data_IF_639161435833
#
_entry.id   IF_639161435833
#
_cell.length_a   1.000
_cell.length_b   1.000
_cell.length_c   1.000
_cell.angle_alpha   90.00
_cell.angle_beta   90.00
_cell.angle_gamma   90.00
#
_symmetry.space_group_name_H-M   'P 1'
#
loop_
_entity.id
_entity.type
_entity.pdbx_description
1 polymer ?
#
# COMPACT_ATOMS: atom_id res chain seq x y z
N UNK A 1 56.48 -31.21 -16.93
CA UNK A 1 57.88 -31.96 -17.10
C UNK A 1 57.64 -32.97 -15.72
N UNK A 2 57.10 -34.42 -15.78
CA UNK A 2 56.78 -35.50 -14.99
C UNK A 2 55.67 -35.67 -14.80
N UNK A 3 54.81 -36.34 -14.21
CA UNK A 3 55.39 -37.86 -14.18
C UNK A 3 54.36 -38.23 -12.89
N UNK A 4 53.23 -38.64 -13.03
CA UNK A 4 52.61 -40.18 -13.62
C UNK A 4 53.08 -41.44 -12.10
N UNK A 5 51.85 -41.74 -11.75
CA UNK A 5 51.58 -42.73 -11.00
C UNK A 5 52.30 -43.73 -10.09
N UNK A 6 51.68 -44.41 -9.26
CA UNK A 6 52.26 -45.85 -8.60
C UNK A 6 51.00 -46.50 -8.14
N UNK A 7 50.09 -47.44 -8.39
CA UNK A 7 49.29 -48.89 -8.00
C UNK A 7 49.36 -49.32 -6.56
N UNK A 8 47.96 -49.45 -6.23
CA UNK A 8 47.97 -50.90 -5.63
C UNK A 8 46.56 -51.37 -5.06
N UNK A 9 45.90 -52.23 -5.96
CA UNK A 9 44.80 -53.61 -5.71
C UNK A 9 44.48 -53.56 -4.08
N UNK A 10 43.27 -53.87 -3.90
CA UNK A 10 42.69 -55.34 -4.27
C UNK A 10 40.86 -55.19 -3.37
N UNK A 11 40.52 -56.05 -3.71
CA UNK A 11 39.51 -57.03 -3.61
C UNK A 11 38.39 -56.80 -2.51
N UNK A 12 37.05 -56.96 -3.26
CA UNK A 12 35.77 -57.94 -3.06
C UNK A 12 34.53 -57.58 -1.98
N UNK A 13 33.38 -57.64 -1.92
CA UNK A 13 32.51 -58.24 -1.47
C UNK A 13 31.80 -57.31 0.03
N UNK A 14 30.29 -57.28 0.03
CA UNK A 14 29.87 -57.73 -0.62
C UNK A 14 28.47 -57.10 0.18
N UNK A 15 27.04 -56.79 -0.38
CA UNK A 15 25.97 -56.68 -0.55
C UNK A 15 25.23 -56.13 0.98
N UNK A 16 24.94 -54.72 1.25
CA UNK A 16 23.94 -54.47 1.97
C UNK A 16 22.78 -53.31 1.95
N UNK A 17 21.49 -53.30 1.71
CA UNK A 17 20.80 -52.31 1.53
C UNK A 17 20.12 -51.51 2.46
N UNK A 18 20.76 -49.92 1.93
CA UNK A 18 19.66 -49.42 2.35
C UNK A 18 18.94 -48.08 1.75
N UNK A 19 17.82 -47.83 1.72
CA UNK A 19 17.22 -46.66 0.94
C UNK A 19 17.82 -45.06 1.75
N UNK A 20 17.80 -44.36 0.99
CA UNK A 20 17.93 -43.00 1.47
C UNK A 20 17.06 -42.18 0.36
N UNK A 21 15.70 -41.98 0.88
CA UNK A 21 14.55 -41.17 0.06
C UNK A 21 14.87 -39.60 0.34
N UNK A 22 15.43 -39.58 -0.61
CA UNK A 22 15.34 -37.98 -0.57
C UNK A 22 14.00 -37.00 -0.61
N UNK A 23 13.95 -35.76 0.13
CA UNK A 23 12.79 -35.38 1.22
C UNK A 23 12.08 -34.65 -0.18
N UNK A 24 10.68 -34.84 -0.85
CA UNK A 24 10.58 -34.12 -1.56
C UNK A 24 9.04 -33.14 -1.13
N UNK A 25 9.94 -32.05 -0.56
CA UNK A 25 9.53 -31.09 0.70
C UNK A 25 9.31 -29.56 0.62
N UNK A 26 9.29 -28.87 -0.56
CA UNK A 26 9.21 -27.53 -0.48
C UNK A 26 8.49 -26.46 -1.38
N UNK A 27 7.60 -26.93 -2.17
CA UNK A 27 6.28 -26.13 -2.72
C UNK A 27 5.13 -26.51 -2.23
N UNK A 28 4.82 -27.30 -1.35
CA UNK A 28 3.58 -26.86 -0.94
C UNK A 28 3.80 -26.35 0.71
N UNK A 29 4.67 -26.49 1.65
CA UNK A 29 5.21 -25.96 2.86
C UNK A 29 5.24 -24.03 2.66
N UNK A 30 5.92 -24.05 1.42
CA UNK A 30 5.75 -22.28 0.85
C UNK A 30 4.36 -22.18 0.18
N UNK A 31 3.73 -22.62 0.05
CA UNK A 31 2.38 -22.36 -0.29
C UNK A 31 1.29 -22.36 1.02
N UNK A 32 1.57 -22.92 2.18
CA UNK A 32 1.05 -22.90 3.24
C UNK A 32 1.11 -21.91 3.95
N UNK A 33 2.76 -21.79 4.40
CA UNK A 33 3.30 -20.01 4.45
C UNK A 33 2.77 -19.13 3.97
N UNK A 34 2.34 -18.54 3.01
CA UNK A 34 1.78 -17.57 2.28
C UNK A 34 0.17 -17.64 2.74
N UNK A 35 -0.18 -18.52 2.31
CA UNK A 35 -1.49 -18.98 3.11
C UNK A 35 -1.81 -18.32 4.89
N UNK A 36 -0.94 -18.40 5.54
CA UNK A 36 -0.99 -17.86 6.87
C UNK A 36 -0.40 -16.66 6.62
N UNK A 37 0.32 -15.78 5.80
CA UNK A 37 0.67 -14.69 6.08
C UNK A 37 -0.83 -13.67 5.31
N UNK A 38 -1.41 -14.17 4.73
CA UNK A 38 -2.94 -13.39 4.38
C UNK A 38 -4.11 -13.96 4.92
N UNK A 39 -4.02 -14.04 6.42
CA UNK A 39 -5.41 -14.09 6.85
C UNK A 39 -6.22 -13.21 6.89
N UNK A 40 -7.53 -13.82 6.45
CA UNK A 40 -8.67 -12.57 6.13
C UNK A 40 -8.88 -11.86 7.72
N UNK A 41 -8.98 -10.67 7.77
CA UNK A 41 -9.09 -10.26 8.64
C UNK A 41 -10.63 -10.32 9.27
N UNK A 42 -11.38 -10.66 10.19
CA UNK A 42 -12.79 -10.86 9.78
C UNK A 42 -13.50 -9.34 10.75
N UNK A 43 -14.47 -8.80 9.95
CA UNK A 43 -14.93 -7.47 10.58
C UNK A 43 -15.93 -7.55 11.59
N UNK A 44 -15.34 -7.71 12.92
CA UNK A 44 -15.83 -7.72 13.97
C UNK A 44 -16.05 -6.64 14.83
N UNK A 45 -16.13 -5.53 14.38
CA UNK A 45 -15.93 -4.37 15.04
C UNK A 45 -17.50 -3.38 15.05
N UNK A 46 -17.95 -3.14 15.65
CA UNK A 46 -19.31 -2.38 16.00
C UNK A 46 -19.53 -0.40 16.24
N UNK A 47 -18.40 -0.38 16.68
CA UNK A 47 -17.80 1.03 17.05
C UNK A 47 -16.45 1.55 16.64
N UNK A 48 -16.36 2.84 16.31
CA UNK A 48 -14.98 3.61 16.07
C UNK A 48 -13.92 3.17 17.47
N UNK A 49 -14.56 3.15 18.74
CA UNK A 49 -13.93 2.96 19.80
C UNK A 49 -13.38 1.64 19.84
N UNK A 50 -14.03 0.55 19.50
CA UNK A 50 -13.76 -0.68 19.17
C UNK A 50 -12.25 -0.95 18.40
N UNK A 51 -12.61 -0.40 17.12
CA UNK A 51 -11.14 0.02 16.17
C UNK A 51 -10.37 0.50 16.86
N UNK A 52 -10.24 1.26 17.09
CA UNK A 52 -8.71 2.10 17.56
C UNK A 52 -8.47 1.43 19.12
N UNK A 53 -9.24 0.58 20.27
CA UNK A 53 -8.78 -0.42 21.00
C UNK A 53 -7.82 -1.48 20.46
N UNK A 54 -8.74 -1.95 19.13
CA UNK A 54 -8.18 -3.19 18.80
C UNK A 54 -6.85 -3.30 17.92
N UNK A 55 -6.99 -1.57 17.26
CA UNK A 55 -5.48 -1.68 16.85
C UNK A 55 -4.20 -0.99 18.14
N UNK A 56 -4.46 -0.31 18.93
CA UNK A 56 -3.75 -0.56 19.84
C UNK A 56 -3.15 -1.91 20.98
N UNK A 57 -4.10 -2.57 21.07
CA UNK A 57 -4.11 -4.17 21.57
C UNK A 57 -2.97 -4.98 20.45
N UNK A 58 -2.81 -4.66 19.13
CA UNK A 58 -2.51 -5.21 17.93
C UNK A 58 -1.08 -4.73 17.95
N UNK A 59 -0.11 -3.96 19.09
CA UNK A 59 0.83 -3.36 18.67
C UNK A 59 0.83 -2.29 17.74
N UNK A 60 -0.10 -1.49 17.53
CA UNK A 60 0.38 -0.07 16.86
C UNK A 60 0.15 1.15 17.95
N UNK A 61 1.27 1.14 18.41
CA UNK A 61 1.86 1.92 19.23
C UNK A 61 2.18 3.47 19.40
N UNK A 62 3.30 3.19 17.84
CA UNK A 62 3.54 4.25 17.68
C UNK A 62 3.28 4.26 16.22
N UNK A 63 2.98 5.11 15.17
CA UNK A 63 3.24 5.07 13.86
C UNK A 63 3.27 6.51 13.12
N UNK A 64 4.10 6.97 11.65
CA UNK A 64 3.69 7.73 11.61
C UNK A 64 3.04 7.79 10.00
N UNK A 65 2.13 8.76 9.75
CA UNK A 65 0.94 8.56 8.56
C UNK A 65 1.10 9.35 7.12
N UNK A 66 1.00 8.24 6.30
CA UNK A 66 1.04 9.13 4.83
C UNK A 66 -0.80 9.15 4.31
N UNK A 67 -0.86 9.85 3.22
CA UNK A 67 -2.14 10.52 3.02
C UNK A 67 -1.82 10.38 1.49
N UNK A 68 -2.58 9.30 0.25
CA UNK A 68 -2.43 9.41 -0.78
C UNK A 68 -4.29 9.86 -0.98
N UNK A 69 -4.35 10.58 -2.41
CA UNK A 69 -5.60 10.76 -2.34
C UNK A 69 -5.82 11.14 -3.74
N UNK A 70 -6.34 10.01 -4.68
CA UNK A 70 -6.74 9.87 -5.66
C UNK A 70 -7.97 10.91 -6.53
N UNK A 71 -7.10 11.70 -7.36
CA UNK A 71 -7.80 12.97 -8.47
C UNK A 71 -8.08 12.29 -10.11
N UNK A 72 -8.09 10.87 -10.31
CA UNK A 72 -8.25 10.69 -11.03
C UNK A 72 -10.30 11.02 -12.10
N UNK A 73 -10.20 10.89 -12.93
CA UNK A 73 -11.13 11.33 -13.71
C UNK A 73 -12.17 10.41 -13.55
N UNK A 74 -12.33 9.05 -13.21
CA UNK A 74 -13.63 8.33 -12.66
C UNK A 74 -14.01 8.75 -11.45
N UNK A 75 -13.63 9.55 -10.83
CA UNK A 75 -14.29 10.05 -9.59
C UNK A 75 -15.69 10.70 -10.27
N UNK A 76 -15.54 11.31 -11.47
CA UNK A 76 -16.86 11.55 -12.32
C UNK A 76 -17.85 10.67 -12.51
N UNK A 77 -17.78 9.91 -12.55
CA UNK A 77 -19.00 9.06 -12.82
C UNK A 77 -19.05 7.64 -11.85
N UNK A 78 -17.96 7.38 -10.90
CA UNK A 78 -18.12 6.29 -10.00
C UNK A 78 -19.37 6.77 -8.89
N UNK A 79 -19.48 8.07 -8.94
CA UNK A 79 -20.69 8.54 -7.76
C UNK A 79 -21.75 8.38 -7.99
N UNK A 80 -22.25 7.60 -9.56
CA UNK A 80 -23.26 7.70 -10.02
C UNK A 80 -24.45 6.67 -9.34
N UNK A 81 -24.48 5.93 -8.88
CA UNK A 81 -25.07 4.86 -7.85
C UNK A 81 -24.99 5.16 -6.28
N UNK A 82 -23.82 5.84 -5.74
CA UNK A 82 -23.64 6.15 -4.43
C UNK A 82 -23.30 7.22 -3.97
N UNK A 83 -23.17 8.20 -4.83
CA UNK A 83 -23.49 9.88 -4.37
C UNK A 83 -24.42 10.96 -4.97
N UNK A 84 -25.61 10.27 -5.56
CA UNK A 84 -26.54 10.78 -7.02
C UNK A 84 -26.49 11.28 -7.90
N UNK A 85 -25.04 10.24 -8.47
CA UNK A 85 -24.83 11.11 -9.82
C UNK A 85 -24.11 12.41 -9.89
N UNK A 86 -23.47 12.66 -8.64
CA UNK A 86 -21.91 13.73 -8.59
C UNK A 86 -20.96 13.00 -8.81
N UNK A 87 -20.19 14.05 -8.87
CA UNK A 87 -18.47 13.75 -8.95
C UNK A 87 -18.58 13.33 -7.44
N UNK A 88 -17.54 12.53 -7.02
CA UNK A 88 -17.33 12.04 -5.59
C UNK A 88 -16.28 13.18 -4.99
N UNK A 89 -15.04 14.39 -5.71
CA UNK A 89 -14.97 15.39 -5.33
C UNK A 89 -16.04 16.15 -5.26
N UNK A 90 -17.09 16.65 -4.69
CA UNK A 90 -17.71 17.88 -5.44
C UNK A 90 -17.78 17.99 -3.99
N UNK A 91 -17.13 19.98 -3.83
CA UNK A 91 -17.47 20.44 -2.74
C UNK A 91 -18.77 21.52 -2.77
N UNK A 92 -19.70 21.34 -1.22
CA UNK A 92 -20.51 21.80 -0.89
C UNK A 92 -20.76 21.61 0.53
N UNK A 93 -22.38 22.14 0.72
CA UNK A 93 -23.23 21.76 2.01
C UNK A 93 -22.71 20.58 2.98
N UNK A 94 -22.62 19.71 1.71
CA UNK A 94 -22.45 18.03 2.49
C UNK A 94 -21.52 16.99 2.01
N UNK A 95 -20.49 17.03 3.15
CA UNK A 95 -19.19 15.98 2.91
C UNK A 95 -19.76 15.00 1.69
N UNK A 96 -18.32 14.87 0.68
CA UNK A 96 -18.50 13.89 -0.12
C UNK A 96 -17.70 13.07 0.22
N UNK A 97 -17.65 11.60 -0.41
CA UNK A 97 -16.98 10.54 0.03
C UNK A 97 -15.64 10.42 0.65
N UNK A 98 -14.72 11.39 0.05
CA UNK A 98 -13.39 11.54 0.36
C UNK A 98 -13.59 12.71 1.96
N UNK A 99 -14.23 13.60 1.68
CA UNK A 99 -13.71 14.24 2.76
C UNK A 99 -14.76 13.62 4.56
N UNK A 100 -15.46 12.55 4.00
CA UNK A 100 -15.96 11.52 5.00
C UNK A 100 -14.45 10.90 5.48
N UNK A 101 -14.28 10.09 4.54
CA UNK A 101 -13.22 9.16 4.59
C UNK A 101 -12.07 9.73 5.16
N UNK A 102 -11.77 11.39 5.11
CA UNK A 102 -10.58 12.08 5.49
C UNK A 102 -10.75 11.75 7.02
N UNK A 103 -11.88 12.50 7.47
CA UNK A 103 -13.04 12.80 8.89
C UNK A 103 -13.12 11.48 9.13
N UNK A 104 -13.40 10.47 8.98
CA UNK A 104 -13.18 8.95 9.44
C UNK A 104 -11.73 8.25 10.05
N UNK A 105 -11.10 8.40 9.02
CA UNK A 105 -10.07 7.91 9.16
C UNK A 105 -8.66 8.93 10.45
N UNK A 106 -9.54 10.38 10.19
CA UNK A 106 -8.57 11.20 11.28
C UNK A 106 -9.25 11.07 12.57
N UNK A 107 -10.22 10.58 12.65
CA UNK A 107 -10.98 10.05 13.85
C UNK A 107 -10.34 8.97 14.86
N UNK A 108 -10.36 7.85 13.73
CA UNK A 108 -9.10 6.82 14.32
C UNK A 108 -8.22 6.42 14.64
N UNK A 109 -7.25 7.68 13.82
CA UNK A 109 -5.99 6.92 13.20
C UNK A 109 -5.33 8.18 14.02
N UNK A 110 -5.30 9.30 14.19
CA UNK A 110 -4.48 11.03 14.90
C UNK A 110 -4.15 10.43 16.50
N UNK A 111 -4.88 9.77 16.74
CA UNK A 111 -4.33 8.57 18.68
C UNK A 111 -3.24 7.92 18.13
N UNK A 112 -2.68 7.55 17.02
CA UNK A 112 -1.61 6.67 16.65
C UNK A 112 -0.59 7.55 15.75
N UNK A 113 -0.65 8.59 15.13
CA UNK A 113 0.71 9.21 15.00
C UNK A 113 1.53 10.14 15.71
N UNK A 114 2.77 9.79 15.83
CA UNK A 114 3.88 10.13 16.84
C UNK A 114 3.69 11.95 16.41
N UNK A 115 3.81 12.40 15.40
CA UNK A 115 4.06 13.86 15.03
C UNK A 115 3.08 14.84 14.83
N UNK A 116 2.12 13.72 14.27
CA UNK A 116 0.90 14.96 14.00
C UNK A 116 0.83 15.37 12.52
N UNK A 117 2.15 15.16 11.84
CA UNK A 117 2.61 15.52 10.38
C UNK A 117 2.59 14.18 9.21
N UNK A 118 1.31 15.11 8.74
CA UNK A 118 1.02 14.14 7.40
C UNK A 118 1.46 14.44 6.22
N UNK A 119 2.81 13.83 5.87
CA UNK A 119 2.64 13.63 4.46
C UNK A 119 1.72 13.78 3.28
N UNK A 120 1.17 14.46 2.92
CA UNK A 120 -0.52 14.43 2.09
C UNK A 120 -0.24 14.57 0.56
N UNK A 121 -0.59 13.58 -0.20
CA UNK A 121 0.04 13.18 -1.93
C UNK A 121 -1.50 13.84 -2.64
N UNK A 122 -1.58 14.38 -3.60
CA UNK A 122 -2.60 13.85 -5.22
C UNK A 122 -1.88 12.94 -6.09
N UNK A 123 -2.88 12.23 -6.78
CA UNK A 123 -2.46 11.66 -7.93
C UNK A 123 -3.29 11.00 -9.11
N UNK A 124 -2.95 11.18 -10.63
CA UNK A 124 -4.04 10.97 -11.08
C UNK A 124 -5.21 11.96 -11.75
N UNK A 125 -4.39 13.49 -11.71
CA UNK A 125 -4.81 14.64 -12.47
C UNK A 125 -3.67 14.93 -13.05
N UNK A 126 -4.28 16.14 -14.25
CA UNK A 126 -3.74 16.51 -15.54
C UNK A 126 -2.30 16.38 -15.18
N UNK A 127 -1.87 16.67 -13.99
CA UNK A 127 -0.13 17.65 -13.92
C UNK A 127 0.44 16.05 -13.85
N UNK A 128 -0.19 15.44 -12.60
CA UNK A 128 0.78 13.80 -12.59
C UNK A 128 0.72 12.49 -13.37
N UNK A 129 -0.50 12.54 -13.81
CA UNK A 129 -1.37 11.07 -14.68
C UNK A 129 -0.61 9.76 -13.94
N UNK A 130 -0.31 8.99 -14.56
CA UNK A 130 -0.06 7.74 -13.61
C UNK A 130 1.70 7.50 -13.28
N UNK A 131 2.37 9.29 -13.27
CA UNK A 131 4.09 9.05 -13.10
C UNK A 131 3.68 9.66 -12.07
N UNK A 132 3.84 10.31 -11.24
CA UNK A 132 4.24 11.07 -10.31
C UNK A 132 2.80 11.33 -9.23
N UNK A 133 3.32 12.07 -8.42
CA UNK A 133 2.61 12.54 -7.32
C UNK A 133 2.47 14.46 -6.63
N UNK A 134 1.54 15.19 -6.73
CA UNK A 134 1.81 16.58 -6.66
C UNK A 134 1.84 16.26 -4.94
N UNK A 135 2.49 17.36 -4.03
CA UNK A 135 1.92 17.42 -2.62
C UNK A 135 0.93 18.57 -2.33
N UNK A 136 0.27 18.15 -1.10
CA UNK A 136 -0.93 19.43 -0.80
C UNK A 136 0.08 20.69 -0.46
N UNK A 137 1.47 20.66 -0.37
CA UNK A 137 1.81 22.27 0.04
C UNK A 137 2.63 22.30 -0.89
N UNK A 138 3.35 23.35 -1.77
CA UNK A 138 3.94 23.54 -2.67
C UNK A 138 5.46 24.09 -2.08
N UNK A 139 5.37 24.23 -0.84
CA UNK A 139 6.90 23.49 0.11
C UNK A 139 7.40 22.19 0.13
N UNK A 140 6.68 21.08 -0.21
CA UNK A 140 6.55 19.97 0.06
C UNK A 140 6.09 19.53 2.21
N UNK A 141 6.30 20.42 2.97
CA UNK A 141 5.96 20.35 4.38
C UNK A 141 4.72 19.32 4.43
N UNK A 142 4.79 18.70 5.51
CA UNK A 142 3.54 17.40 5.79
C UNK A 142 2.42 18.76 6.78
N UNK A 143 1.14 18.18 6.20
CA UNK A 143 -0.31 18.70 6.86
C UNK A 143 0.25 18.76 8.79
N UNK A 144 -0.45 19.38 9.29
CA UNK A 144 -0.82 19.17 10.75
C UNK A 144 -2.12 18.99 11.10
N UNK A 145 -2.05 17.60 10.94
CA UNK A 145 -3.25 16.17 11.41
C UNK A 145 -4.26 16.70 9.79
N UNK A 146 -5.42 15.72 10.37
CA UNK A 146 -6.56 15.61 9.15
C UNK A 146 -7.33 16.64 9.10
N UNK A 147 -7.43 16.87 10.13
CA UNK A 147 -7.94 18.96 9.73
C UNK A 147 -7.32 19.84 8.64
N UNK A 148 -5.90 20.32 9.28
CA UNK A 148 -4.97 20.24 7.88
C UNK A 148 -5.42 19.40 6.85
N UNK A 149 -5.16 18.05 6.31
CA UNK A 149 -5.90 17.47 5.39
C UNK A 149 -7.30 17.96 4.44
N UNK A 150 -8.12 17.69 5.46
CA UNK A 150 -9.14 18.48 4.69
C UNK A 150 -9.58 19.51 4.27
N UNK A 151 -8.37 20.75 4.94
CA UNK A 151 -8.60 22.12 4.56
C UNK A 151 -7.90 21.73 3.47
N UNK A 152 -6.87 21.40 2.91
CA UNK A 152 -6.05 21.51 2.25
C UNK A 152 -6.60 20.62 0.80
N UNK A 153 -6.95 19.80 1.19
CA UNK A 153 -7.83 19.03 0.12
C UNK A 153 -9.12 19.92 -0.49
N UNK A 154 -10.11 20.92 0.45
CA UNK A 154 -11.50 21.38 0.49
C UNK A 154 -10.67 22.63 -0.81
N UNK A 155 -9.03 22.92 -0.69
CA UNK A 155 -8.84 24.52 -1.53
C UNK A 155 -8.06 23.83 -2.72
N UNK A 156 -7.58 22.69 -2.85
CA UNK A 156 -6.98 22.15 -4.04
C UNK A 156 -8.05 21.79 -4.87
N UNK A 157 -9.00 20.68 -4.40
CA UNK A 157 -10.05 20.21 -5.35
C UNK A 157 -10.60 20.87 -6.35
N UNK A 158 -11.04 22.65 -6.55
CA UNK A 158 -11.57 23.75 -6.94
C UNK A 158 -10.70 24.21 -8.10
N UNK A 159 -9.41 23.24 -8.25
CA UNK A 159 -8.81 24.05 -8.99
C UNK A 159 -7.34 22.90 -9.73
N UNK A 160 -7.92 21.59 -9.82
CA UNK A 160 -7.66 20.73 -10.11
C UNK A 160 -8.15 20.46 -11.01
N UNK A 161 -7.70 19.62 -12.73
CA UNK A 161 -7.71 19.08 -13.49
C UNK A 161 -7.83 17.40 -13.69
N UNK A 162 -9.02 16.56 -13.27
CA UNK A 162 -9.23 15.41 -13.08
C UNK A 162 -8.61 14.51 -14.63
N UNK A 163 -7.68 13.36 -14.21
CA UNK A 163 -7.45 13.06 -15.49
C UNK A 163 -6.98 11.22 -15.33
N UNK A 164 -5.96 10.83 -15.31
CA UNK A 164 -5.72 9.12 -15.31
C UNK A 164 -4.44 8.93 -16.49
N UNK A 165 -3.84 7.67 -16.46
CA UNK A 165 -4.69 6.66 -15.93
C UNK A 165 -4.58 6.81 -14.52
N UNK A 166 -4.75 5.76 -13.70
CA UNK A 166 -4.85 5.56 -12.28
C UNK A 166 -3.95 4.57 -11.59
N UNK A 167 -2.57 4.62 -11.38
CA UNK A 167 -1.81 3.93 -11.01
C UNK A 167 -1.27 4.58 -9.58
N UNK A 168 -1.27 3.43 -8.56
CA UNK A 168 -0.79 3.61 -7.06
C UNK A 168 0.41 4.33 -7.00
N UNK A 169 1.21 3.46 -8.53
CA UNK A 169 2.74 3.03 -8.33
C UNK A 169 3.48 4.41 -7.95
N UNK A 170 3.35 5.85 -7.92
CA UNK A 170 3.65 7.03 -7.34
C UNK A 170 3.90 7.45 -6.26
N UNK A 171 2.41 6.79 -6.05
CA UNK A 171 2.34 7.22 -4.39
C UNK A 171 2.80 6.46 -3.37
N UNK A 172 2.61 5.15 -3.44
CA UNK A 172 3.65 3.99 -2.94
C UNK A 172 5.23 4.35 -2.60
N UNK A 173 5.54 5.03 -4.38
CA UNK A 173 7.19 5.38 -4.17
C UNK A 173 7.31 6.50 -3.34
N UNK A 174 6.92 7.47 -3.48
CA UNK A 174 6.71 8.57 -2.95
C UNK A 174 6.78 8.39 -0.99
N UNK A 175 6.11 7.05 -0.90
CA UNK A 175 5.45 6.76 0.42
C UNK A 175 7.39 6.06 0.93
N UNK A 176 7.59 4.85 0.26
CA UNK A 176 9.07 4.49 0.37
C UNK A 176 10.20 5.89 0.30
N UNK A 177 9.94 6.82 -0.56
CA UNK A 177 11.21 8.05 -0.22
C UNK A 177 11.01 8.24 1.30
N UNK A 178 10.00 8.47 1.81
CA UNK A 178 9.67 8.98 2.87
C UNK A 178 9.84 8.01 3.98
N UNK A 179 9.89 6.83 3.99
CA UNK A 179 10.52 5.64 4.86
C UNK A 179 12.24 5.89 5.07
N UNK A 180 12.74 5.89 3.51
CA UNK A 180 14.01 5.93 3.63
C UNK A 180 14.48 7.13 4.33
N UNK A 181 13.96 8.51 4.09
CA UNK A 181 14.27 9.37 4.36
C UNK A 181 14.57 9.43 6.51
N UNK A 182 13.18 9.22 6.85
CA UNK A 182 13.13 8.82 8.03
C UNK A 182 13.78 7.77 8.47
N UNK A 183 15.08 7.17 8.10
CA UNK A 183 15.27 6.09 8.87
C UNK A 183 15.01 4.77 8.97
N UNK A 184 13.87 4.23 8.50
CA UNK A 184 12.94 3.02 8.27
C UNK A 184 11.98 3.29 9.57
N UNK A 185 11.18 4.11 10.08
CA UNK A 185 10.46 4.35 10.85
C UNK A 185 9.16 4.15 10.21
N UNK A 186 8.42 3.49 11.30
CA UNK A 186 7.16 2.78 10.66
C UNK A 186 5.74 4.01 10.61
N UNK A 187 5.27 3.49 9.05
CA UNK A 187 4.56 4.34 8.82
C UNK A 187 3.14 3.73 8.02
N UNK A 188 2.00 4.38 8.08
CA UNK A 188 0.66 3.73 7.62
C UNK A 188 0.63 4.44 6.29
N UNK A 189 0.87 4.08 5.21
CA UNK A 189 0.16 4.56 3.95
C UNK A 189 -1.47 4.61 3.62
N UNK A 190 -2.04 5.46 3.80
CA UNK A 190 -3.22 5.75 3.60
C UNK A 190 -3.84 5.82 2.26
N UNK A 191 -4.23 5.47 1.25
CA UNK A 191 -4.62 5.64 0.08
C UNK A 191 -6.34 5.63 -0.20
N UNK A 192 -6.53 6.90 -0.48
CA UNK A 192 -7.83 7.06 -0.98
C UNK A 192 -8.38 6.98 -2.19
N UNK A 193 -9.48 6.38 -3.04
CA UNK A 193 -9.68 6.30 -4.14
C UNK A 193 -10.67 5.36 -4.18
N UNK A 194 -11.38 6.02 -5.61
CA UNK A 194 -12.63 4.91 -6.38
C UNK A 194 -12.47 3.44 -6.48
N UNK A 195 -11.64 3.04 -6.76
CA UNK A 195 -11.50 1.92 -6.99
C UNK A 195 -11.16 1.39 -8.40
N UNK A 196 -10.99 2.23 -8.99
CA UNK A 196 -10.80 1.96 -11.11
C UNK A 196 -9.35 2.12 -10.98
N UNK A 197 -8.56 1.10 -10.63
CA UNK A 197 -7.16 0.84 -10.85
C UNK A 197 -7.12 0.31 -12.89
N UNK A 198 -6.49 0.89 -13.68
CA UNK A 198 -5.85 0.68 -15.33
C UNK A 198 -5.30 -0.21 -15.24
N UNK A 199 -6.21 -1.30 -15.82
CA UNK A 199 -5.25 -2.87 -16.45
C UNK A 199 -4.52 -2.52 -16.95
N UNK A 200 -3.68 -2.38 -17.24
CA UNK A 200 -2.66 -2.41 -18.37
C UNK A 200 -2.52 -3.83 -18.86
N UNK A 201 -3.11 -4.06 -19.93
CA UNK A 201 -3.24 -5.60 -20.78
C UNK A 201 -1.78 -5.96 -20.70
N UNK A 202 -0.80 -5.83 -20.17
CA UNK A 202 0.69 -5.72 -20.76
C UNK A 202 1.29 -6.48 -19.96
N UNK A 203 0.92 -6.69 -18.48
CA UNK A 203 1.08 -7.74 -17.26
C UNK A 203 2.11 -9.49 -17.58
N UNK A 204 1.59 -9.66 -18.71
CA UNK A 204 1.97 -11.29 -18.92
C UNK A 204 3.17 -10.95 -19.72
N UNK A 205 4.13 -10.33 -19.06
CA UNK A 205 5.80 -10.91 -19.26
C UNK A 205 6.98 -10.63 -18.48
N UNK A 206 6.60 -10.41 -17.35
CA UNK A 206 7.34 -10.12 -16.79
C UNK A 206 7.89 -11.07 -15.81
N UNK A 207 7.33 -12.04 -15.54
CA UNK A 207 7.99 -13.73 -15.09
C UNK A 207 8.02 -14.41 -16.08
N UNK A 208 9.59 -14.43 -16.51
CA UNK A 208 11.01 -15.27 -17.08
C UNK A 208 11.61 -14.68 -17.73
N UNK A 209 12.60 -14.36 -16.90
CA UNK A 209 14.27 -14.15 -17.26
C UNK A 209 14.68 -13.84 -15.40
#
# INVERSE_FOLDING_TARGET
MGGVFSDAQSKQGCYGRGRSSQPKGSRFEKKESIKQKYRFIPDNFSSLEQVTTALREAGLESSNLIVGIDFTKSNEWTGKVTFNNRCLHVIGDTPNPYEKAISIIGNTMAPFDEDNLIPCFGFGDATTHDQEVFSFHGDHSPCHGFEEVLTCYKKIVPNLRLAGPTSYGPVIEAAIDIVQKSKGQYHVLIIIADGQVTRSDNSIQVIEN
#
